data_IF_367729357400
#
_entry.id   IF_367729357400
#
_cell.length_a   1.000
_cell.length_b   1.000
_cell.length_c   1.000
_cell.angle_alpha   90.00
_cell.angle_beta   90.00
_cell.angle_gamma   90.00
#
_symmetry.space_group_name_H-M   'P 1'
#
loop_
_entity.id
_entity.type
_entity.pdbx_description
1 polymer ?
#
# COMPACT_ATOMS: atom_id res chain seq x y z
N UNK A 1 4.02 -11.43 -45.32
CA UNK A 1 4.85 -12.12 -44.43
C UNK A 1 3.86 -11.68 -43.31
N UNK A 2 3.03 -11.65 -43.07
CA UNK A 2 1.30 -11.42 -42.18
C UNK A 2 0.76 -12.10 -42.20
N UNK A 3 0.53 -13.00 -43.50
CA UNK A 3 -0.04 -13.98 -43.14
C UNK A 3 0.77 -15.64 -42.83
N UNK A 4 1.53 -15.70 -42.71
CA UNK A 4 2.24 -16.96 -41.62
C UNK A 4 2.16 -16.64 -40.23
N UNK A 5 1.72 -15.67 -39.55
CA UNK A 5 1.56 -15.28 -38.03
C UNK A 5 0.11 -15.77 -37.36
N UNK A 6 -0.39 -15.81 -38.71
CA UNK A 6 -2.15 -16.35 -38.41
C UNK A 6 -2.50 -17.97 -38.31
N UNK A 7 -1.39 -18.91 -38.82
CA UNK A 7 -1.55 -20.25 -38.92
C UNK A 7 -0.39 -20.50 -37.76
N UNK A 8 -0.24 -20.06 -36.81
CA UNK A 8 0.53 -20.46 -35.45
C UNK A 8 -0.42 -20.06 -34.36
N UNK A 9 -1.42 -19.76 -34.16
CA UNK A 9 -2.19 -19.44 -33.11
C UNK A 9 -3.24 -20.62 -32.68
N UNK A 10 -3.55 -21.02 -34.21
CA UNK A 10 -5.11 -22.15 -34.43
C UNK A 10 -4.71 -23.54 -33.69
N UNK A 11 -3.35 -24.05 -33.64
CA UNK A 11 -2.31 -24.92 -33.28
C UNK A 11 -2.29 -25.23 -31.81
N UNK A 12 -2.59 -24.53 -31.17
CA UNK A 12 -2.41 -24.87 -29.36
C UNK A 12 -3.65 -24.68 -29.07
N UNK A 13 -4.55 -24.63 -29.34
CA UNK A 13 -6.26 -25.30 -28.77
C UNK A 13 -6.65 -26.02 -28.82
N UNK A 14 -5.90 -27.17 -29.37
CA UNK A 14 -6.25 -28.28 -29.32
C UNK A 14 -6.23 -29.91 -28.66
N UNK A 15 -5.48 -29.56 -26.73
CA UNK A 15 -4.90 -30.46 -26.48
C UNK A 15 -5.00 -30.17 -24.89
N UNK A 16 -6.16 -29.55 -24.76
CA UNK A 16 -6.67 -29.91 -23.12
C UNK A 16 -8.63 -30.29 -22.99
N UNK A 17 -8.63 -31.49 -23.66
CA UNK A 17 -9.65 -31.49 -23.70
C UNK A 17 -10.05 -33.75 -23.11
N UNK A 18 -9.18 -34.50 -22.81
CA UNK A 18 -8.96 -35.67 -22.26
C UNK A 18 -8.33 -35.83 -21.10
N UNK A 19 -8.84 -35.31 -19.95
CA UNK A 19 -9.12 -36.29 -18.56
C UNK A 19 -10.09 -35.80 -17.40
N UNK A 20 -11.63 -36.14 -17.73
CA UNK A 20 -12.46 -36.65 -16.45
C UNK A 20 -13.27 -37.71 -16.79
N UNK A 21 -12.89 -38.81 -16.75
CA UNK A 21 -13.72 -39.95 -16.36
C UNK A 21 -12.97 -40.76 -15.52
N UNK A 22 -12.91 -41.21 -14.92
CA UNK A 22 -13.77 -42.84 -13.64
C UNK A 22 -13.75 -42.30 -12.09
N UNK A 23 -14.62 -42.89 -11.66
CA UNK A 23 -15.69 -43.63 -11.14
C UNK A 23 -15.24 -43.56 -9.44
N UNK A 24 -16.50 -43.45 -8.90
CA UNK A 24 -17.63 -43.94 -8.60
C UNK A 24 -18.06 -44.99 -7.50
N UNK A 25 -18.99 -44.69 -7.38
CA UNK A 25 -19.76 -45.22 -6.31
C UNK A 25 -19.29 -46.39 -4.84
N UNK A 26 -20.09 -45.94 -3.85
CA UNK A 26 -20.86 -47.10 -3.05
C UNK A 26 -21.56 -46.37 -1.77
N UNK A 27 -22.51 -46.10 -1.51
CA UNK A 27 -23.50 -46.59 -0.40
C UNK A 27 -23.61 -46.54 0.93
N UNK A 28 -23.59 -46.02 1.77
CA UNK A 28 -24.89 -46.66 2.50
C UNK A 28 -24.95 -45.86 3.92
N UNK A 29 -26.42 -45.64 3.92
CA UNK A 29 -27.21 -45.12 5.29
C UNK A 29 -27.58 -46.37 5.80
N UNK A 30 -28.25 -46.47 6.74
CA UNK A 30 -28.46 -45.59 8.00
C UNK A 30 -28.40 -45.85 9.06
N UNK A 31 -28.78 -45.60 10.92
CA UNK A 31 -29.61 -45.93 11.65
C UNK A 31 -29.30 -45.28 12.78
N UNK A 32 -30.64 -44.71 13.67
CA UNK A 32 -30.54 -44.10 14.44
C UNK A 32 -30.29 -45.06 15.49
N UNK A 33 -30.40 -43.73 16.99
CA UNK A 33 -31.07 -44.02 18.22
C UNK A 33 -30.16 -43.55 19.39
N UNK A 34 -30.45 -42.37 20.09
CA UNK A 34 -31.45 -42.38 21.44
C UNK A 34 -30.57 -42.88 22.86
N UNK A 35 -31.04 -41.83 23.79
CA UNK A 35 -30.79 -41.90 24.95
C UNK A 35 -29.96 -42.30 26.14
N UNK A 36 -29.64 -41.40 27.09
CA UNK A 36 -30.82 -40.72 27.88
C UNK A 36 -29.16 -40.15 29.44
N UNK A 37 -29.46 -39.37 29.88
CA UNK A 37 -29.32 -38.62 31.44
C UNK A 37 -28.58 -39.43 32.32
N UNK A 38 -27.71 -38.84 32.86
CA UNK A 38 -27.26 -38.58 34.23
C UNK A 38 -26.36 -37.68 34.58
N UNK A 39 -26.81 -36.81 35.26
CA UNK A 39 -26.03 -35.69 36.12
C UNK A 39 -25.29 -36.58 37.42
N UNK A 40 -24.09 -35.79 37.55
CA UNK A 40 -23.55 -35.61 39.01
C UNK A 40 -22.33 -34.72 38.92
N UNK A 41 -22.54 -33.29 39.37
CA UNK A 41 -21.90 -32.02 39.89
C UNK A 41 -20.53 -33.05 40.21
N UNK A 42 -19.88 -32.36 40.23
CA UNK A 42 -18.20 -31.68 41.19
C UNK A 42 -17.92 -31.00 40.64
N UNK A 43 -17.29 -29.85 41.60
CA UNK A 43 -16.36 -28.86 41.73
C UNK A 43 -15.14 -28.63 40.62
N UNK A 44 -15.11 -27.67 40.01
CA UNK A 44 -14.32 -26.05 40.18
C UNK A 44 -12.78 -26.24 40.23
N UNK A 45 -11.94 -26.36 39.32
CA UNK A 45 -10.29 -26.18 39.83
C UNK A 45 -10.52 -25.10 38.42
N UNK A 46 -10.26 -23.64 38.59
CA UNK A 46 -10.00 -22.77 37.68
C UNK A 46 -8.11 -22.96 37.64
N UNK A 47 -8.01 -23.39 36.40
CA UNK A 47 -6.46 -23.26 36.13
C UNK A 47 -6.75 -22.41 35.13
N UNK A 48 -6.52 -21.26 35.13
CA UNK A 48 -5.77 -20.45 34.10
C UNK A 48 -4.85 -20.89 33.09
N UNK A 49 -6.01 -21.27 31.66
CA UNK A 49 -4.77 -21.40 30.63
C UNK A 49 -4.51 -20.19 30.28
N UNK A 50 -3.15 -20.75 30.99
CA UNK A 50 -2.07 -20.11 29.72
C UNK A 50 -2.30 -20.26 28.48
N UNK A 51 -2.83 -19.40 27.65
CA UNK A 51 -2.64 -19.42 26.12
C UNK A 51 -1.16 -19.80 26.05
N UNK A 52 -1.04 -20.90 25.51
CA UNK A 52 -0.10 -21.06 24.75
C UNK A 52 0.23 -20.14 23.43
N UNK A 53 0.59 -19.59 23.63
CA UNK A 53 0.95 -18.54 22.31
C UNK A 53 1.65 -19.60 21.12
N UNK A 54 1.01 -19.89 20.38
CA UNK A 54 1.66 -20.32 19.00
C UNK A 54 3.07 -20.35 18.49
N UNK A 55 3.97 -20.76 18.28
CA UNK A 55 5.22 -20.52 17.79
C UNK A 55 4.89 -20.23 15.98
N UNK A 56 3.75 -19.88 15.62
CA UNK A 56 3.74 -19.19 14.41
C UNK A 56 4.53 -18.44 14.19
N UNK A 57 5.69 -18.43 13.59
CA UNK A 57 6.24 -17.02 13.01
C UNK A 57 5.16 -16.24 11.34
N UNK A 58 4.74 -15.52 11.87
CA UNK A 58 3.80 -14.28 10.91
C UNK A 58 4.48 -13.71 10.78
N UNK A 59 4.68 -13.84 8.94
CA UNK A 59 5.46 -12.95 8.11
C UNK A 59 4.65 -11.15 7.49
N UNK A 60 5.06 -10.35 8.18
CA UNK A 60 4.39 -9.18 7.29
C UNK A 60 5.33 -8.53 5.98
N UNK A 61 4.99 -7.94 5.02
CA UNK A 61 5.53 -7.43 4.15
C UNK A 61 5.61 -6.15 3.72
N UNK A 62 6.47 -5.36 3.16
CA UNK A 62 6.39 -4.00 3.03
C UNK A 62 7.02 -3.51 1.92
N UNK A 63 6.29 -2.84 0.97
CA UNK A 63 6.57 -2.48 -0.32
C UNK A 63 6.95 -1.26 -0.20
N UNK A 64 8.23 -0.42 -0.57
CA UNK A 64 8.76 0.52 -0.21
C UNK A 64 9.22 1.24 -1.74
N UNK A 65 9.47 2.47 -1.92
CA UNK A 65 10.36 2.93 -3.07
C UNK A 65 11.29 3.64 -2.01
N UNK A 66 12.51 3.75 -2.46
CA UNK A 66 13.78 4.62 -2.30
C UNK A 66 13.83 6.08 -2.38
N UNK A 67 12.25 6.38 -0.57
CA UNK A 67 12.69 7.91 -0.60
C UNK A 67 13.46 8.65 -0.59
N UNK A 68 14.77 8.16 -0.06
CA UNK A 68 16.08 8.77 -0.15
C UNK A 68 17.63 7.88 -0.55
N UNK A 69 18.63 7.94 -0.43
CA UNK A 69 20.02 7.20 -0.51
C UNK A 69 20.26 6.24 0.97
N UNK A 70 19.27 6.57 2.01
CA UNK A 70 19.63 5.74 3.47
C UNK A 70 18.19 5.29 3.62
N UNK A 71 16.85 5.25 2.71
CA UNK A 71 16.20 4.93 3.48
C UNK A 71 15.98 3.51 3.61
N UNK A 72 15.77 2.11 2.80
CA UNK A 72 16.19 1.19 3.05
C UNK A 72 17.10 0.81 4.57
N UNK A 73 18.07 1.24 4.44
CA UNK A 73 19.01 0.58 5.46
C UNK A 73 18.82 1.45 7.28
N UNK A 74 17.50 2.66 7.28
CA UNK A 74 17.23 3.00 8.06
C UNK A 74 15.57 2.15 8.37
N UNK A 75 14.74 1.91 7.14
CA UNK A 75 13.93 1.24 7.85
C UNK A 75 13.91 -0.29 8.36
N UNK A 76 15.18 -0.72 8.06
CA UNK A 76 16.17 -2.07 8.24
C UNK A 76 16.39 -1.73 9.63
N UNK A 77 17.02 -0.67 10.36
CA UNK A 77 17.17 -0.91 11.72
C UNK A 77 15.78 -0.77 11.98
N UNK A 78 14.52 0.28 12.12
CA UNK A 78 13.83 0.13 12.47
C UNK A 78 12.52 -1.03 12.56
N UNK A 79 13.31 -2.03 11.59
CA UNK A 79 12.51 -2.97 11.59
C UNK A 79 13.19 -3.93 12.72
N UNK A 80 14.04 -4.17 12.58
CA UNK A 80 15.09 -4.51 13.88
C UNK A 80 15.14 -4.51 15.06
N UNK A 81 14.55 -2.95 15.29
CA UNK A 81 13.79 -2.72 16.97
C UNK A 81 12.64 -3.39 16.91
N UNK A 82 11.67 -3.11 16.09
CA UNK A 82 10.05 -3.60 16.49
C UNK A 82 10.32 -5.42 16.64
N UNK A 83 11.11 -5.87 15.82
CA UNK A 83 11.08 -7.65 16.15
C UNK A 83 11.90 -7.81 17.50
N UNK A 84 13.17 -6.77 18.13
CA UNK A 84 13.14 -7.12 19.33
C UNK A 84 12.34 -7.24 20.33
N UNK A 85 10.85 -6.58 20.13
CA UNK A 85 9.61 -6.64 21.27
C UNK A 85 8.77 -7.47 20.25
N UNK A 86 8.84 -7.95 18.79
CA UNK A 86 7.75 -8.78 18.46
C UNK A 86 8.50 -9.96 17.75
N UNK A 87 9.47 -11.16 18.39
CA UNK A 87 10.06 -11.64 17.90
C UNK A 87 9.40 -12.79 17.08
N UNK A 88 7.71 -13.11 17.03
CA UNK A 88 7.50 -14.25 16.73
C UNK A 88 6.44 -13.14 15.03
N UNK A 89 7.49 -12.18 14.24
CA UNK A 89 7.19 -11.13 13.54
C UNK A 89 7.97 -11.73 12.68
N UNK A 90 7.86 -11.85 11.75
CA UNK A 90 9.24 -11.34 10.52
C UNK A 90 8.47 -10.69 9.70
N UNK A 91 9.63 -9.16 9.31
CA UNK A 91 9.08 -8.14 8.23
C UNK A 91 9.83 -8.00 7.37
N UNK A 92 9.40 -8.56 6.02
CA UNK A 92 10.16 -8.34 4.68
C UNK A 92 9.52 -7.36 3.64
N UNK A 93 11.10 -6.70 3.26
CA UNK A 93 10.85 -5.42 2.42
C UNK A 93 11.12 -5.86 0.84
N UNK A 94 9.80 -5.29 0.22
CA UNK A 94 9.63 -5.50 -1.47
C UNK A 94 10.17 -3.95 -2.05
N UNK A 95 11.72 -3.56 -1.68
CA UNK A 95 12.28 -2.58 -2.67
C UNK A 95 12.04 -2.55 -3.84
N UNK A 96 11.35 -1.41 -4.64
CA UNK A 96 11.22 -0.83 -5.50
C UNK A 96 11.64 0.14 -6.04
N UNK A 97 11.54 0.63 -7.41
CA UNK A 97 12.17 1.72 -8.24
C UNK A 97 10.68 2.41 -7.95
N UNK A 98 10.79 4.51 -8.39
CA UNK A 98 9.77 5.08 -8.42
C UNK A 98 8.65 4.85 -9.21
N UNK A 99 9.94 3.99 -10.75
CA UNK A 99 9.13 3.65 -11.89
C UNK A 99 8.08 2.79 -11.65
N UNK A 100 8.46 1.80 -10.97
CA UNK A 100 8.30 0.82 -11.25
C UNK A 100 6.81 0.25 -10.08
N UNK A 101 7.37 1.44 -9.06
CA UNK A 101 6.38 1.17 -7.52
C UNK A 101 4.85 0.37 -7.80
N UNK A 102 3.96 1.38 -8.75
CA UNK A 102 2.73 1.68 -8.82
C UNK A 102 2.38 0.59 -9.71
N UNK A 103 2.65 0.65 -10.75
CA UNK A 103 2.66 -0.88 -11.34
C UNK A 103 2.95 -2.02 -11.06
N UNK A 104 4.07 -2.48 -10.20
CA UNK A 104 4.41 -3.36 -9.13
C UNK A 104 3.01 -3.79 -8.17
N UNK A 105 2.68 -2.87 -7.48
CA UNK A 105 2.38 -3.05 -6.38
C UNK A 105 0.56 -3.34 -7.06
N UNK A 106 0.17 -2.75 -8.02
CA UNK A 106 -1.23 -2.89 -8.88
C UNK A 106 -1.14 -3.97 -8.99
N UNK A 107 0.01 -4.79 -10.06
CA UNK A 107 -0.32 -6.02 -10.51
C UNK A 107 -0.04 -7.14 -9.26
N UNK A 108 0.58 -7.01 -8.34
CA UNK A 108 0.66 -7.96 -7.40
C UNK A 108 -1.15 -7.71 -7.03
N UNK A 109 -1.63 -6.85 -6.70
CA UNK A 109 -3.16 -6.65 -6.20
C UNK A 109 -4.14 -7.67 -6.91
N UNK A 110 -3.39 -7.28 -7.97
CA UNK A 110 -4.83 -8.03 -9.28
C UNK A 110 -4.43 -9.48 -8.91
N UNK A 111 -3.01 -9.55 -8.99
CA UNK A 111 -2.80 -11.34 -8.52
C UNK A 111 -3.19 -11.74 -7.26
N UNK A 112 -3.53 -11.21 -6.42
CA UNK A 112 -4.11 -11.60 -4.84
C UNK A 112 -2.70 -11.97 -3.86
N UNK A 113 -1.52 -11.26 -4.60
CA UNK A 113 -0.30 -11.21 -4.04
C UNK A 113 -0.02 -9.97 -3.80
N UNK A 114 -1.05 -9.12 -3.17
CA UNK A 114 -0.47 -7.61 -2.87
C UNK A 114 0.40 -7.71 -1.50
N UNK A 115 1.24 -6.87 -1.41
CA UNK A 115 1.99 -6.93 0.21
C UNK A 115 1.09 -6.42 1.23
N UNK A 116 0.93 -6.91 2.50
CA UNK A 116 0.49 -6.30 3.46
C UNK A 116 0.33 -5.04 3.86
N UNK A 117 1.71 -4.64 3.58
CA UNK A 117 2.00 -2.49 3.64
C UNK A 117 2.51 -2.34 2.48
N UNK A 118 1.92 -1.10 1.93
CA UNK A 118 2.54 -0.28 0.45
C UNK A 118 2.71 1.05 1.19
N UNK A 119 3.73 1.52 0.96
CA UNK A 119 4.17 3.06 0.93
C UNK A 119 3.72 3.61 -0.61
N UNK A 120 2.60 4.47 -0.54
CA UNK A 120 1.84 5.02 -1.57
C UNK A 120 1.94 6.31 -1.42
N UNK A 121 1.94 7.09 -2.60
CA UNK A 121 1.36 8.84 -2.74
C UNK A 121 -0.30 9.18 -2.43
N UNK A 122 -0.38 9.88 -1.87
CA UNK A 122 -1.72 10.46 -2.11
C UNK A 122 -2.68 10.26 -3.50
N UNK A 123 -1.95 10.33 -4.74
CA UNK A 123 -2.31 9.99 -5.77
C UNK A 123 -3.11 8.78 -5.91
N UNK A 124 -2.19 7.55 -5.31
CA UNK A 124 -3.07 6.41 -5.59
C UNK A 124 -3.28 5.52 -4.89
N UNK A 125 -3.74 6.50 -3.60
CA UNK A 125 -4.85 5.91 -2.64
C UNK A 125 -6.32 5.33 -3.06
N UNK A 126 -6.98 6.06 -4.37
CA UNK A 126 -7.88 6.15 -5.01
C UNK A 126 -8.32 4.67 -5.53
N UNK A 127 -6.90 4.28 -6.32
CA UNK A 127 -6.60 3.13 -6.67
C UNK A 127 -7.03 1.84 -6.35
N UNK A 128 -5.82 1.98 -5.43
CA UNK A 128 -6.14 0.99 -3.97
C UNK A 128 -7.94 0.91 -3.39
N UNK A 129 -8.37 1.61 -3.15
CA UNK A 129 -9.72 1.57 -2.40
C UNK A 129 -10.69 1.28 -3.81
N UNK A 130 -10.58 1.70 -4.92
CA UNK A 130 -11.28 1.36 -6.25
C UNK A 130 -11.47 -0.60 -6.61
N UNK A 131 -9.80 -0.97 -6.28
CA UNK A 131 -9.99 -1.91 -6.39
C UNK A 131 -10.00 -3.08 -4.83
N UNK A 132 -10.40 -2.06 -4.11
CA UNK A 132 -10.88 -3.40 -2.98
C UNK A 132 -9.89 -3.91 -2.26
N UNK A 133 -8.74 -3.54 -2.40
CA UNK A 133 -7.35 -3.78 -1.61
C UNK A 133 -6.70 -3.14 -0.30
N UNK A 134 -7.31 -1.77 -0.72
CA UNK A 134 -7.05 -1.14 0.69
C UNK A 134 -8.16 -1.06 1.94
N UNK A 135 -8.04 -1.43 3.24
CA UNK A 135 -8.91 -1.13 4.18
C UNK A 135 -9.32 0.05 4.99
N UNK A 136 -10.04 0.38 5.48
CA UNK A 136 -10.27 1.41 6.49
C UNK A 136 -9.35 1.17 7.40
N UNK A 137 -8.45 1.77 7.35
CA UNK A 137 -6.92 1.80 8.95
C UNK A 137 -7.82 2.13 10.30
N UNK A 138 -8.85 2.90 10.06
CA UNK A 138 -9.52 3.20 11.35
C UNK A 138 -10.52 2.32 12.16
N UNK A 139 -10.68 1.37 11.57
CA UNK A 139 -11.33 -0.18 11.87
C UNK A 139 -10.32 -0.94 12.92
N UNK A 140 -8.95 -0.57 12.85
CA UNK A 140 -7.87 -1.11 13.33
C UNK A 140 -6.49 -0.61 14.72
N UNK A 141 -7.32 0.84 14.22
CA UNK A 141 -6.44 1.83 15.25
C UNK A 141 -6.95 2.57 16.26
N UNK A 142 -6.55 2.26 17.49
CA UNK A 142 -6.98 3.63 18.12
C UNK A 142 -7.36 4.78 17.96
N UNK A 143 -8.46 5.44 17.80
CA UNK A 143 -9.08 6.76 17.78
C UNK A 143 -7.77 7.69 18.68
N UNK A 144 -7.00 7.44 19.22
CA UNK A 144 -6.06 8.63 19.95
C UNK A 144 -4.88 8.59 19.21
N UNK A 145 -4.21 7.63 18.38
CA UNK A 145 -3.49 7.17 17.38
C UNK A 145 -3.72 8.07 16.44
N UNK A 146 -5.03 7.96 15.76
CA UNK A 146 -5.10 8.88 14.50
C UNK A 146 -5.00 10.15 14.80
N UNK A 147 -5.80 10.85 16.14
CA UNK A 147 -5.53 12.00 16.29
C UNK A 147 -4.11 12.88 16.51
N UNK A 148 -3.26 11.89 16.81
CA UNK A 148 -1.76 12.41 16.96
C UNK A 148 -1.11 12.74 15.73
N UNK A 149 -1.79 12.18 14.16
CA UNK A 149 -1.00 13.14 13.14
C UNK A 149 -2.17 14.24 12.89
N UNK A 150 -1.45 14.77 12.20
CA UNK A 150 -1.57 16.28 11.31
C UNK A 150 -2.87 15.70 10.53
N UNK A 151 -3.94 16.88 10.64
CA UNK A 151 -5.61 16.60 10.20
C UNK A 151 -5.48 16.65 8.84
N UNK A 152 -4.37 17.45 8.17
CA UNK A 152 -4.64 18.28 6.85
C UNK A 152 -3.50 16.80 5.87
N UNK A 153 -2.24 16.36 6.98
CA UNK A 153 -2.13 15.83 6.05
C UNK A 153 -3.12 13.87 6.33
N UNK A 154 -3.66 13.77 7.25
CA UNK A 154 -4.99 12.50 6.78
C UNK A 154 -5.71 12.88 5.81
N UNK A 155 -6.12 13.93 5.87
CA UNK A 155 -7.31 14.59 4.68
C UNK A 155 -6.66 14.03 3.57
N UNK A 156 -5.24 13.96 3.09
CA UNK A 156 -5.11 13.46 1.87
C UNK A 156 -5.14 11.73 1.40
N UNK A 157 -4.94 10.96 2.71
CA UNK A 157 -5.27 9.78 3.60
C UNK A 157 -6.75 9.33 3.00
N UNK A 158 -7.68 10.05 3.17
CA UNK A 158 -9.21 10.24 3.14
C UNK A 158 -10.08 10.04 2.06
N UNK A 159 -10.72 9.30 2.05
CA UNK A 159 -11.58 9.30 0.71
C UNK A 159 -12.91 8.62 0.35
N UNK A 160 -13.70 9.45 0.79
CA UNK A 160 -15.49 9.02 0.82
C UNK A 160 -15.06 9.08 2.46
N UNK A 161 -14.77 9.85 3.24
CA UNK A 161 -15.13 9.54 4.88
C UNK A 161 -14.15 8.34 5.24
N UNK A 162 -13.61 7.47 4.75
CA UNK A 162 -12.72 6.31 4.74
C UNK A 162 -10.85 6.58 4.71
N UNK A 163 -10.62 6.28 5.73
CA UNK A 163 -9.22 6.39 5.82
C UNK A 163 -8.37 5.28 5.36
N UNK A 164 -7.66 5.14 4.46
CA UNK A 164 -6.80 4.37 3.77
C UNK A 164 -5.34 4.13 3.85
N UNK A 165 -4.64 5.25 4.71
CA UNK A 165 -3.59 5.33 4.97
C UNK A 165 -3.56 5.81 6.31
N UNK A 166 -2.11 6.23 6.62
CA UNK A 166 -1.37 6.90 7.71
C UNK A 166 -0.14 7.80 6.78
N UNK A 167 -0.05 9.11 7.38
CA UNK A 167 0.73 10.06 6.74
C UNK A 167 2.26 9.33 7.30
N UNK A 168 3.09 9.60 6.62
CA UNK A 168 4.32 8.64 6.71
C UNK A 168 5.41 10.23 6.74
N UNK A 169 5.65 10.73 5.66
CA UNK A 169 6.25 12.12 5.57
C UNK A 169 5.37 13.61 4.50
N UNK A 170 5.32 14.12 4.40
CA UNK A 170 5.16 15.17 3.62
C UNK A 170 6.23 15.85 2.86
N UNK A 171 6.23 15.64 1.37
CA UNK A 171 6.99 16.25 0.22
C UNK A 171 5.88 17.26 -0.44
N UNK A 172 6.78 18.69 -0.53
CA UNK A 172 6.49 19.83 -1.02
C UNK A 172 6.73 20.16 -2.20
N UNK A 173 5.98 20.15 -3.37
CA UNK A 173 6.38 21.02 -4.60
C UNK A 173 6.73 22.45 -4.73
N UNK A 174 7.66 22.74 -5.10
CA UNK A 174 7.81 24.64 -4.47
C UNK A 174 8.64 24.80 -6.39
N UNK A 175 8.30 25.82 -6.72
CA UNK A 175 8.78 26.77 -7.93
C UNK A 175 10.14 27.27 -6.96
N UNK A 176 11.59 26.72 -7.34
CA UNK A 176 12.59 27.33 -7.01
C UNK A 176 13.27 28.75 -8.37
N UNK A 177 13.74 29.72 -7.50
CA UNK A 177 13.99 30.63 -8.85
C UNK A 177 15.28 31.00 -8.04
N UNK A 178 16.25 31.69 -9.16
CA UNK A 178 17.45 32.52 -9.05
C UNK A 178 17.06 34.13 -8.60
N UNK A 179 17.29 34.29 -7.38
CA UNK A 179 17.09 35.34 -6.95
C UNK A 179 17.41 37.05 -7.74
N UNK A 180 18.68 36.93 -8.20
CA UNK A 180 19.42 37.65 -9.13
C UNK A 180 18.41 37.82 -10.09
N UNK A 181 18.15 36.54 -11.09
CA UNK A 181 17.55 36.43 -12.65
C UNK A 181 16.11 37.11 -12.23
N UNK A 182 15.45 36.55 -11.28
CA UNK A 182 14.13 36.87 -10.91
C UNK A 182 14.11 38.87 -10.84
N UNK A 183 15.10 39.00 -10.27
CA UNK A 183 14.73 41.07 -9.76
C UNK A 183 14.80 42.20 -11.15
N UNK A 184 16.28 41.05 -11.96
CA UNK A 184 16.51 41.09 -13.40
C UNK A 184 15.87 41.52 -14.18
N UNK A 185 14.63 40.43 -13.88
CA UNK A 185 13.32 40.13 -14.52
C UNK A 185 11.94 41.33 -14.82
N UNK A 186 12.40 42.09 -13.28
CA UNK A 186 11.87 42.94 -12.48
C UNK A 186 10.42 42.46 -11.69
N UNK A 187 10.74 41.40 -10.79
CA UNK A 187 10.03 40.58 -9.98
C UNK A 187 10.38 41.15 -8.25
N UNK A 188 9.53 41.67 -7.75
CA UNK A 188 9.63 41.32 -6.15
C UNK A 188 9.53 40.61 -5.47
N UNK A 189 11.25 39.82 -5.67
CA UNK A 189 11.00 38.55 -4.84
C UNK A 189 10.41 38.16 -3.23
N UNK A 190 10.49 39.95 -2.55
CA UNK A 190 10.01 39.70 -1.13
C UNK A 190 8.75 39.66 -1.02
N UNK A 191 8.15 40.71 -2.17
CA UNK A 191 6.63 40.22 -1.63
C UNK A 191 6.16 38.59 -2.50
N UNK A 192 6.87 38.28 -3.50
CA UNK A 192 6.56 36.63 -3.71
C UNK A 192 6.96 35.87 -2.58
N UNK A 193 7.41 35.62 -1.90
CA UNK A 193 7.99 35.43 -0.42
C UNK A 193 6.66 35.16 0.40
N UNK A 194 6.35 36.44 0.56
CA UNK A 194 5.61 36.98 1.70
C UNK A 194 4.02 36.40 1.56
N UNK A 195 3.62 37.31 0.05
CA UNK A 195 2.27 37.52 -0.35
C UNK A 195 2.09 36.42 -1.75
N UNK A 196 2.93 35.52 -2.12
CA UNK A 196 2.57 34.91 -3.43
C UNK A 196 2.37 36.22 -4.55
N UNK A 197 2.54 35.42 -5.72
CA UNK A 197 2.22 36.29 -7.45
C UNK A 197 1.14 35.54 -8.09
N UNK A 198 0.53 36.28 -8.44
CA UNK A 198 -0.47 35.80 -9.90
C UNK A 198 -0.08 35.09 -10.76
N UNK A 199 -1.14 34.04 -11.17
CA UNK A 199 -0.56 33.37 -12.22
C UNK A 199 -0.06 34.39 -13.75
N UNK A 200 -0.80 35.96 -13.83
CA UNK A 200 -0.74 36.92 -14.92
C UNK A 200 1.06 37.59 -14.36
N UNK A 201 0.96 37.77 -13.23
CA UNK A 201 2.20 38.02 -12.80
C UNK A 201 3.90 37.40 -13.24
N UNK A 202 3.35 36.21 -12.42
CA UNK A 202 4.09 34.68 -13.43
C UNK A 202 4.69 35.20 -14.62
N UNK A 203 3.90 35.23 -15.51
CA UNK A 203 3.92 34.71 -16.66
C UNK A 203 4.50 36.15 -17.30
N UNK A 204 4.47 37.25 -16.72
CA UNK A 204 5.28 38.34 -17.40
C UNK A 204 6.42 38.45 -16.70
N UNK A 205 7.29 38.14 -15.87
CA UNK A 205 8.52 37.88 -15.03
C UNK A 205 9.09 37.08 -16.16
N UNK A 206 8.44 35.93 -16.63
CA UNK A 206 8.87 34.72 -17.15
C UNK A 206 9.27 35.38 -18.51
N UNK A 207 8.63 35.75 -19.32
CA UNK A 207 8.71 36.14 -20.45
C UNK A 207 9.46 37.42 -20.45
N UNK A 208 9.64 37.96 -19.55
CA UNK A 208 10.99 39.34 -19.49
C UNK A 208 12.20 38.86 -19.23
N UNK A 209 12.38 37.48 -18.19
CA UNK A 209 13.31 36.71 -17.89
C UNK A 209 13.71 35.51 -19.34
N UNK A 210 13.21 35.34 -20.25
CA UNK A 210 13.59 34.84 -21.30
C UNK A 210 14.17 35.78 -22.20
N UNK A 211 15.49 34.93 -22.73
CA UNK A 211 16.58 35.83 -23.46
C UNK A 211 17.13 34.52 -24.13
N UNK A 212 17.80 35.21 -25.05
CA UNK A 212 18.54 34.14 -26.04
C UNK A 212 19.53 32.86 -25.33
N UNK A 213 19.80 33.48 -24.12
CA UNK A 213 20.82 32.76 -22.99
C UNK A 213 20.05 32.10 -22.24
N UNK A 214 18.59 31.99 -22.12
CA UNK A 214 17.98 31.49 -21.07
C UNK A 214 16.56 31.79 -20.96
N UNK A 215 16.42 30.13 -20.86
CA UNK A 215 14.70 30.30 -21.62
C UNK A 215 14.41 29.14 -20.04
#
# INVERSE_FOLDING_TARGET
DYMKKKFLSILMAATMAASLAACGNADNKPAAESSSVAETGTEKETQASESQISEAEDTITIMVPPVTGTYVDSLDGWIKEYQETHPNIKVEVIATSWDEHISKSTTMALAGEAPDIVEASYSTIGTYAEMGVAVNIADYLDSSVIADFDQNALNYMTLDNTLYGLPLYISIQALGGNREMLEAAGADVEKIQTEGWSYEEFLDIVKKGTTDDCF
#
